data_IF_219015908291
#
_entry.id   IF_219015908291
#
_cell.length_a   1.000
_cell.length_b   1.000
_cell.length_c   1.000
_cell.angle_alpha   90.00
_cell.angle_beta   90.00
_cell.angle_gamma   90.00
#
_symmetry.space_group_name_H-M   'P 1'
#
loop_
_entity.id
_entity.type
_entity.pdbx_description
1 polymer ?
#
# COMPACT_ATOMS: atom_id res chain seq x y z
N UNK A 1 32.81 9.33 -3.53
CA UNK A 1 33.51 10.34 -4.05
C UNK A 1 33.66 11.18 -2.59
N UNK A 2 34.85 11.92 -2.14
CA UNK A 2 35.20 12.07 -1.02
C UNK A 2 34.36 13.49 -0.30
N UNK A 3 34.14 13.73 0.84
CA UNK A 3 34.09 14.33 1.36
C UNK A 3 34.59 15.13 1.79
N UNK A 4 34.99 16.56 1.33
CA UNK A 4 35.94 17.60 2.35
C UNK A 4 35.30 18.25 3.60
N UNK A 5 36.97 17.76 4.49
CA UNK A 5 36.58 18.12 5.78
C UNK A 5 37.73 19.29 5.54
N UNK A 6 36.40 20.97 5.61
CA UNK A 6 36.54 22.17 6.02
C UNK A 6 36.77 22.18 7.17
N UNK A 7 38.40 22.47 8.12
CA UNK A 7 38.59 22.89 9.51
C UNK A 7 38.52 24.46 9.49
N UNK A 8 37.39 24.80 9.74
CA UNK A 8 37.36 25.95 10.43
C UNK A 8 36.70 26.38 11.98
N UNK A 9 37.59 26.49 12.90
CA UNK A 9 37.33 27.02 14.05
C UNK A 9 35.74 26.25 14.72
N UNK A 10 36.25 25.42 16.18
CA UNK A 10 35.98 25.37 17.43
C UNK A 10 34.61 25.00 17.24
N UNK A 11 33.67 24.19 16.70
CA UNK A 11 32.47 23.60 16.81
C UNK A 11 32.68 22.06 16.54
N UNK A 12 32.54 21.27 17.01
CA UNK A 12 32.42 19.55 16.15
C UNK A 12 30.82 19.71 15.80
N UNK A 13 30.91 19.48 14.69
CA UNK A 13 29.20 19.68 13.98
C UNK A 13 29.64 17.76 13.77
N UNK A 14 28.79 17.21 15.38
CA UNK A 14 28.94 15.61 14.59
C UNK A 14 27.60 15.60 13.99
N UNK A 15 28.31 14.67 12.77
CA UNK A 15 27.24 13.68 12.09
C UNK A 15 25.60 12.91 12.23
N UNK A 16 25.17 14.37 13.30
CA UNK A 16 23.78 13.58 13.70
C UNK A 16 22.79 13.44 12.54
N UNK A 17 23.37 13.83 11.44
CA UNK A 17 22.46 13.15 10.23
C UNK A 17 21.85 11.39 10.03
N UNK A 18 23.16 10.58 10.02
CA UNK A 18 22.69 9.49 9.92
C UNK A 18 22.55 8.68 10.56
N UNK A 19 22.86 8.99 12.66
CA UNK A 19 22.36 8.44 13.29
C UNK A 19 20.83 8.53 13.18
N UNK A 20 20.27 9.51 12.62
CA UNK A 20 18.78 9.71 12.35
C UNK A 20 18.12 9.68 11.72
N UNK A 21 18.81 8.74 10.51
CA UNK A 21 18.49 8.03 9.80
C UNK A 21 18.24 6.20 9.56
N UNK A 22 19.25 6.10 10.66
CA UNK A 22 19.78 4.51 11.24
C UNK A 22 17.94 3.86 11.92
N UNK A 23 18.04 5.27 13.04
CA UNK A 23 16.80 4.84 13.95
C UNK A 23 15.63 5.15 13.25
N UNK A 24 15.36 5.92 12.23
CA UNK A 24 13.76 5.59 11.75
C UNK A 24 13.56 4.55 10.33
N UNK A 25 14.95 4.06 10.00
CA UNK A 25 14.81 3.04 9.56
C UNK A 25 14.55 1.26 10.03
N UNK A 26 15.16 1.69 11.48
CA UNK A 26 15.01 0.30 12.40
C UNK A 26 13.43 0.59 12.99
N UNK A 27 12.87 1.84 13.06
CA UNK A 27 11.51 2.16 13.87
C UNK A 27 10.63 1.15 12.28
N UNK A 28 11.10 1.70 11.20
CA UNK A 28 10.27 1.37 9.58
C UNK A 28 10.43 -0.18 9.47
N UNK A 29 11.70 -0.68 9.77
CA UNK A 29 11.86 -2.31 9.72
C UNK A 29 11.22 -3.07 11.01
N UNK A 30 11.58 -2.79 11.91
CA UNK A 30 10.81 -3.01 13.12
C UNK A 30 9.02 -3.43 13.05
N UNK A 31 8.33 -2.25 12.54
CA UNK A 31 7.17 -2.22 12.44
C UNK A 31 6.40 -3.31 11.13
N UNK A 32 7.25 -3.45 10.06
CA UNK A 32 7.09 -4.57 8.56
C UNK A 32 7.50 -5.50 9.63
N UNK A 33 8.47 -5.81 10.71
CA UNK A 33 9.00 -7.34 11.08
C UNK A 33 7.89 -7.75 11.89
N UNK A 34 7.27 -6.82 13.07
CA UNK A 34 5.97 -6.67 13.78
C UNK A 34 5.09 -7.84 13.10
N UNK A 35 4.28 -7.09 12.00
CA UNK A 35 3.31 -7.27 11.09
C UNK A 35 3.96 -8.99 10.12
N UNK A 36 4.59 -8.73 9.85
CA UNK A 36 5.10 -10.50 9.40
C UNK A 36 4.94 -11.13 10.13
N UNK A 37 5.89 -11.23 11.77
CA UNK A 37 5.61 -12.43 12.70
C UNK A 37 3.91 -12.52 13.31
N UNK A 38 3.34 -11.52 13.15
CA UNK A 38 2.42 -11.42 13.80
C UNK A 38 0.88 -12.15 13.23
N UNK A 39 1.77 -11.90 11.70
CA UNK A 39 0.44 -13.08 10.71
C UNK A 39 1.38 -13.95 10.03
N UNK A 40 2.64 -14.41 10.46
CA UNK A 40 3.28 -15.52 9.67
C UNK A 40 2.62 -17.04 10.78
N UNK A 41 2.68 -16.19 12.29
CA UNK A 41 2.41 -17.28 13.54
C UNK A 41 1.44 -17.81 12.96
N UNK A 42 -0.04 -16.64 12.63
CA UNK A 42 -1.11 -17.49 12.80
C UNK A 42 -1.39 -18.36 11.25
N UNK A 43 -0.33 -18.13 10.41
CA UNK A 43 -0.28 -19.45 9.40
C UNK A 43 0.03 -20.66 9.89
N UNK A 44 1.03 -20.83 10.20
CA UNK A 44 1.77 -21.88 11.48
C UNK A 44 0.57 -22.87 11.87
N UNK A 45 -0.63 -22.61 12.02
CA UNK A 45 -1.66 -23.30 12.37
C UNK A 45 -2.85 -23.80 11.46
N UNK A 46 -2.33 -23.49 9.87
CA UNK A 46 -3.29 -23.82 8.88
C UNK A 46 -2.30 -24.54 7.37
N UNK A 47 -2.80 -25.74 7.83
CA UNK A 47 -2.27 -26.74 6.54
C UNK A 47 -2.77 -26.66 4.85
N UNK A 48 -2.48 -25.71 4.06
CA UNK A 48 -3.14 -25.45 2.53
C UNK A 48 -2.64 -24.40 1.63
N UNK A 49 -3.60 -24.86 0.78
CA UNK A 49 -3.73 -23.65 -0.27
C UNK A 49 -4.61 -22.87 0.50
N UNK A 50 -4.60 -22.08 1.86
CA UNK A 50 -5.35 -21.31 2.56
C UNK A 50 -4.69 -19.99 2.47
N UNK A 51 -5.79 -18.77 2.12
CA UNK A 51 -5.61 -17.28 2.45
C UNK A 51 -5.47 -16.88 3.68
N UNK A 52 -5.01 -15.54 3.80
CA UNK A 52 -5.08 -14.94 4.92
C UNK A 52 -7.11 -14.04 4.74
N UNK A 53 -7.60 -14.57 5.65
CA UNK A 53 -9.14 -14.05 5.95
C UNK A 53 -10.33 -15.10 5.41
N UNK A 54 -11.44 -14.55 5.90
CA UNK A 54 -12.56 -15.40 5.73
C UNK A 54 -13.50 -14.62 4.31
N UNK A 55 -14.23 -16.16 3.47
CA UNK A 55 -15.18 -15.30 3.06
C UNK A 55 -14.77 -15.04 1.61
N UNK A 56 -16.08 -14.42 0.82
CA UNK A 56 -15.45 -14.69 -0.87
C UNK A 56 -14.72 -13.18 -1.09
N UNK A 57 -14.37 -12.35 -0.47
CA UNK A 57 -13.78 -11.14 -0.92
C UNK A 57 -12.51 -11.40 -1.03
N UNK A 58 -10.99 -12.38 -0.50
CA UNK A 58 -10.07 -12.58 -0.66
C UNK A 58 -10.10 -13.47 -1.68
N UNK A 59 -10.91 -14.50 -2.62
CA UNK A 59 -10.58 -14.89 -3.82
C UNK A 59 -10.77 -13.97 -4.93
N UNK A 60 -11.28 -13.11 -4.78
CA UNK A 60 -11.78 -12.19 -5.70
C UNK A 60 -10.13 -11.35 -5.80
N UNK A 61 -9.89 -11.03 -4.83
CA UNK A 61 -8.45 -10.14 -4.75
C UNK A 61 -6.93 -11.40 -5.45
N UNK A 62 -7.26 -12.53 -4.67
CA UNK A 62 -6.26 -13.80 -5.18
C UNK A 62 -6.56 -13.30 -7.24
N UNK A 63 -7.84 -13.53 -7.47
CA UNK A 63 -7.99 -13.14 -9.20
C UNK A 63 -7.47 -12.13 -9.94
N UNK A 64 -7.82 -10.95 -9.12
CA UNK A 64 -7.53 -9.29 -9.40
C UNK A 64 -5.99 -9.26 -9.33
N UNK A 65 -4.92 -10.08 -8.49
CA UNK A 65 -3.72 -10.00 -8.36
C UNK A 65 -3.14 -10.72 -9.32
N UNK A 66 -3.64 -11.77 -9.77
CA UNK A 66 -3.62 -13.05 -11.79
C UNK A 66 -4.21 -12.26 -12.41
N UNK A 67 -4.98 -11.59 -12.53
CA UNK A 67 -5.99 -10.84 -13.72
C UNK A 67 -4.72 -9.98 -14.55
N UNK A 68 -4.69 -8.82 -13.87
CA UNK A 68 -3.47 -7.19 -14.39
C UNK A 68 -2.38 -8.06 -14.71
N UNK A 69 -1.78 -8.84 -14.23
CA UNK A 69 -0.34 -8.89 -15.19
C UNK A 69 -0.63 -10.20 -16.23
N UNK A 70 -1.36 -11.00 -16.06
CA UNK A 70 -2.13 -12.05 -17.21
C UNK A 70 -3.03 -10.87 -18.09
N UNK A 71 -3.85 -10.33 -18.21
CA UNK A 71 -4.30 -9.07 -19.16
C UNK A 71 -3.15 -8.71 -20.28
N UNK A 72 -2.49 -7.94 -19.53
CA UNK A 72 -0.88 -7.46 -19.58
C UNK A 72 -0.43 -7.99 -21.08
N UNK A 73 -0.03 -9.02 -20.37
CA UNK A 73 0.93 -9.71 -21.18
C UNK A 73 0.12 -10.18 -22.16
N UNK A 74 -1.09 -10.77 -22.59
CA UNK A 74 -2.01 -11.00 -23.17
C UNK A 74 -2.25 -9.89 -24.29
N UNK A 75 -2.81 -8.69 -24.00
CA UNK A 75 -3.13 -7.68 -24.66
C UNK A 75 -4.43 -7.52 -24.52
N UNK A 76 -4.62 -7.95 -23.23
CA UNK A 76 -6.60 -7.71 -22.91
C UNK A 76 -6.75 -6.68 -22.64
N UNK A 77 -7.83 -6.16 -22.46
CA UNK A 77 -8.43 -5.20 -21.71
C UNK A 77 -8.53 -5.18 -20.28
N UNK A 78 -7.43 -4.19 -19.71
CA UNK A 78 -7.30 -4.45 -17.92
C UNK A 78 -8.12 -4.39 -17.04
N UNK A 79 -9.31 -3.22 -17.81
CA UNK A 79 -10.72 -2.97 -16.65
C UNK A 79 -11.91 -3.24 -17.53
N UNK A 80 -11.81 -4.47 -17.74
CA UNK A 80 -13.10 -5.38 -18.80
C UNK A 80 -12.55 -6.90 -18.56
N UNK A 81 -13.76 -7.78 -18.89
CA UNK A 81 -13.35 -9.18 -18.60
C UNK A 81 -14.09 -9.69 -19.26
N UNK A 82 -14.38 -10.62 -19.64
CA UNK A 82 -15.24 -11.96 -20.42
C UNK A 82 -15.11 -13.12 -18.90
N UNK A 83 -14.20 -13.16 -18.89
CA UNK A 83 -13.87 -14.19 -17.98
C UNK A 83 -14.47 -14.23 -16.25
N UNK A 84 -15.15 -13.48 -16.12
CA UNK A 84 -16.03 -13.35 -15.10
C UNK A 84 -17.49 -12.89 -15.84
N UNK A 85 -18.40 -13.56 -14.89
CA UNK A 85 -19.77 -13.37 -15.68
C UNK A 85 -20.10 -14.12 -17.19
N UNK A 86 -19.00 -14.85 -17.47
CA UNK A 86 -19.53 -14.73 -18.89
C UNK A 86 -20.83 -15.62 -19.28
N UNK A 87 -21.47 -15.40 -20.49
CA UNK A 87 -20.97 -14.22 -21.62
C UNK A 87 -20.77 -12.63 -21.22
N UNK A 88 -21.66 -12.54 -20.52
CA UNK A 88 -21.94 -11.29 -19.95
C UNK A 88 -20.87 -10.33 -19.77
N UNK A 89 -19.72 -10.80 -19.07
CA UNK A 89 -18.48 -10.23 -18.77
C UNK A 89 -18.70 -9.01 -17.33
N UNK A 90 -17.56 -8.22 -17.32
CA UNK A 90 -17.65 -7.29 -16.01
C UNK A 90 -16.81 -6.36 -16.10
N UNK A 91 -17.03 -5.49 -16.11
CA UNK A 91 -16.32 -4.18 -15.38
C UNK A 91 -15.64 -4.11 -14.04
N UNK A 92 -14.30 -4.21 -14.24
CA UNK A 92 -13.27 -4.24 -12.91
C UNK A 92 -13.19 -2.80 -12.68
N UNK A 93 -13.22 -1.25 -13.80
CA UNK A 93 -13.19 -0.05 -13.13
C UNK A 93 -14.34 0.29 -12.25
N UNK A 94 -15.17 -0.40 -12.07
CA UNK A 94 -16.54 -0.60 -10.96
C UNK A 94 -16.38 -1.54 -9.50
N UNK A 95 -15.56 -1.80 -9.58
CA UNK A 95 -15.28 -3.43 -8.37
C UNK A 95 -13.77 -2.84 -7.88
N UNK A 96 -13.93 -3.23 -6.83
CA UNK A 96 -13.10 -3.20 -5.51
C UNK A 96 -11.45 -3.74 -6.35
N UNK A 97 -11.12 -3.85 -7.60
CA UNK A 97 -9.83 -4.35 -8.09
C UNK A 97 -8.86 -3.83 -7.37
N UNK A 98 -7.49 -4.25 -7.34
CA UNK A 98 -5.97 -3.50 -7.58
C UNK A 98 -5.32 -3.17 -8.22
N UNK A 99 -5.41 -3.29 -10.02
CA UNK A 99 -4.51 -3.06 -10.83
C UNK A 99 -2.80 -2.58 -10.36
N UNK A 100 -3.22 -1.33 -8.98
CA UNK A 100 -1.57 -0.87 -8.91
C UNK A 100 -0.97 -2.25 -8.12
N UNK A 101 -1.77 -2.73 -7.56
CA UNK A 101 -0.49 -3.43 -6.17
C UNK A 101 -0.53 -5.29 -7.63
N UNK A 102 -1.30 -5.36 -8.58
CA UNK A 102 -1.18 -6.63 -9.18
C UNK A 102 0.29 -6.38 -9.78
N UNK A 103 -0.09 -5.18 -10.52
CA UNK A 103 1.27 -4.76 -11.44
C UNK A 103 2.32 -4.41 -10.87
N UNK A 104 2.37 -3.59 -9.55
CA UNK A 104 3.66 -3.68 -8.76
C UNK A 104 4.39 -4.99 -7.94
N UNK A 105 3.33 -5.84 -7.86
CA UNK A 105 3.78 -7.32 -7.60
C UNK A 105 3.88 -8.10 -8.39
N UNK A 106 3.71 -7.93 -9.96
CA UNK A 106 3.99 -8.81 -11.42
C UNK A 106 4.11 -10.14 -11.39
N UNK A 107 6.21 -9.40 -11.13
CA UNK A 107 7.36 -10.36 -10.67
C UNK A 107 7.10 -11.32 -10.22
N UNK A 108 6.61 -10.96 -8.54
CA UNK A 108 6.28 -11.63 -7.56
C UNK A 108 5.65 -12.87 -7.63
N UNK A 109 3.75 -12.38 -8.41
CA UNK A 109 2.42 -13.06 -8.73
C UNK A 109 3.23 -14.15 -9.82
N UNK A 110 3.59 -13.66 -11.17
CA UNK A 110 4.21 -14.67 -11.86
C UNK A 110 5.02 -15.56 -11.41
N UNK A 111 5.99 -15.46 -10.68
CA UNK A 111 6.82 -16.29 -9.95
C UNK A 111 6.26 -17.34 -8.93
N UNK A 112 6.15 -16.77 -7.89
CA UNK A 112 5.10 -17.47 -7.06
C UNK A 112 3.98 -17.78 -6.89
N UNK A 113 3.00 -17.21 -7.43
CA UNK A 113 1.66 -17.44 -7.43
C UNK A 113 0.81 -16.45 -7.05
N UNK A 114 -0.66 -16.20 -7.19
CA UNK A 114 -1.76 -14.77 -6.79
C UNK A 114 -1.74 -15.12 -5.21
N UNK A 115 -1.97 -16.37 -4.84
CA UNK A 115 -2.06 -16.95 -3.75
C UNK A 115 -1.36 -16.14 -2.64
N UNK A 116 0.31 -16.96 -2.93
CA UNK A 116 1.69 -16.34 -2.86
C UNK A 116 1.77 -14.51 -2.38
N UNK A 117 1.13 -14.10 -3.24
CA UNK A 117 1.36 -12.87 -3.35
C UNK A 117 0.29 -11.87 -2.42
N UNK A 118 -0.71 -12.67 -2.56
CA UNK A 118 -1.83 -12.17 -2.12
C UNK A 118 -1.66 -11.90 -0.35
N UNK A 119 -1.26 -13.25 -0.14
CA UNK A 119 -1.06 -13.29 1.73
C UNK A 119 0.45 -12.60 1.85
N UNK A 120 1.49 -12.81 1.56
CA UNK A 120 2.29 -11.59 1.20
C UNK A 120 2.01 -10.04 1.14
N UNK A 121 0.85 -9.48 0.73
CA UNK A 121 0.62 -8.17 0.73
C UNK A 121 -0.13 -8.13 2.18
N UNK A 122 -0.97 -8.85 2.42
CA UNK A 122 -1.86 -8.98 3.15
C UNK A 122 -1.28 -8.52 4.92
N UNK A 123 0.08 -9.64 5.28
CA UNK A 123 0.97 -9.87 6.34
C UNK A 123 2.34 -8.02 6.19
N UNK A 124 2.03 -7.60 4.93
CA UNK A 124 3.03 -6.18 4.62
C UNK A 124 1.75 -5.34 5.10
N UNK A 125 0.71 -5.40 5.08
CA UNK A 125 -0.21 -3.94 5.02
C UNK A 125 -0.33 -3.78 6.37
N UNK A 126 -0.44 -3.98 7.31
CA UNK A 126 -0.19 -3.50 8.68
C UNK A 126 1.08 -2.47 9.34
N UNK A 127 2.06 -3.26 8.66
CA UNK A 127 3.42 -2.83 9.16
C UNK A 127 3.75 -1.35 8.13
N UNK A 128 3.00 -1.87 6.71
CA UNK A 128 3.84 -0.59 5.79
C UNK A 128 3.09 0.47 5.80
N UNK A 129 1.98 0.59 6.85
CA UNK A 129 0.71 1.74 7.19
C UNK A 129 1.25 1.98 8.09
N UNK A 130 1.97 1.93 9.17
CA UNK A 130 2.29 1.69 10.46
C UNK A 130 3.36 2.29 10.29
N UNK A 131 4.42 2.08 9.82
CA UNK A 131 5.38 2.83 8.85
C UNK A 131 5.42 4.02 8.53
N UNK A 132 4.48 4.45 7.49
CA UNK A 132 3.53 5.16 6.74
C UNK A 132 3.59 6.27 7.98
N UNK A 133 2.70 6.03 8.93
CA UNK A 133 2.36 6.73 10.26
C UNK A 133 3.56 7.17 10.89
N UNK A 134 3.87 6.26 11.12
CA UNK A 134 5.36 6.61 11.70
C UNK A 134 5.98 7.78 11.22
N UNK A 135 6.42 7.53 9.59
CA UNK A 135 7.12 8.67 9.08
C UNK A 135 6.46 10.36 8.69
N UNK A 136 4.84 10.16 9.16
CA UNK A 136 4.33 11.20 9.22
C UNK A 136 4.23 11.84 10.64
N UNK A 137 4.52 11.14 11.56
CA UNK A 137 4.69 11.74 12.83
C UNK A 137 5.92 12.43 13.02
N UNK A 138 6.87 11.85 12.45
CA UNK A 138 7.92 12.13 12.70
C UNK A 138 8.42 13.05 11.94
N UNK A 139 7.62 13.85 10.85
CA UNK A 139 8.03 15.05 10.12
C UNK A 139 7.17 15.97 10.79
N UNK A 140 6.14 15.87 11.24
CA UNK A 140 5.32 17.03 12.13
C UNK A 140 5.82 16.91 13.90
N UNK A 141 6.61 16.01 14.21
CA UNK A 141 6.75 16.43 15.57
C UNK A 141 7.89 16.67 15.85
N UNK A 142 9.03 15.60 14.83
CA UNK A 142 10.49 15.57 15.14
C UNK A 142 11.15 14.60 16.12
N UNK A 143 10.20 14.29 16.82
CA UNK A 143 10.66 13.11 18.04
C UNK A 143 10.28 11.67 17.77
N UNK A 144 11.23 10.75 17.99
CA UNK A 144 11.24 9.43 17.72
C UNK A 144 10.09 8.49 18.25
N UNK A 145 10.00 8.49 19.73
CA UNK A 145 9.44 7.57 20.59
C UNK A 145 7.86 7.72 20.15
N UNK A 146 6.92 8.97 20.09
CA UNK A 146 5.98 9.61 19.89
C UNK A 146 5.30 9.15 18.55
N UNK A 147 6.23 8.94 17.52
CA UNK A 147 5.95 8.69 16.29
C UNK A 147 5.89 7.07 16.46
N UNK A 148 6.78 6.31 16.79
CA UNK A 148 6.47 5.21 16.66
C UNK A 148 5.54 4.62 17.37
N UNK A 149 5.17 5.01 18.41
CA UNK A 149 3.45 4.58 19.20
C UNK A 149 2.93 5.33 17.76
N UNK A 150 2.43 6.52 17.87
CA UNK A 150 1.80 6.18 16.40
C UNK A 150 1.62 5.37 14.97
N UNK A 151 2.64 5.13 14.92
CA UNK A 151 2.70 3.95 13.59
C UNK A 151 2.39 2.68 14.12
N UNK A 152 2.10 2.56 15.43
CA UNK A 152 1.78 1.48 16.03
C UNK A 152 0.04 1.36 15.94
N UNK A 153 -0.30 2.61 16.78
CA UNK A 153 -1.14 2.25 16.77
C UNK A 153 -2.40 2.63 15.50
N UNK A 154 -1.53 3.13 14.35
CA UNK A 154 -2.96 3.51 12.94
C UNK A 154 -2.33 1.97 12.88
N UNK A 155 -1.14 1.67 12.02
CA UNK A 155 -0.70 0.27 11.56
C UNK A 155 -1.31 -0.96 11.96
N UNK A 156 -1.82 -0.86 13.25
CA UNK A 156 -2.03 -2.03 14.48
C UNK A 156 -3.43 -1.46 14.78
N UNK A 157 -4.38 -0.44 14.75
CA UNK A 157 -5.33 0.03 14.77
C UNK A 157 -6.41 -1.39 14.93
N UNK A 158 -7.56 -1.28 15.55
CA UNK A 158 -9.03 -2.41 15.58
C UNK A 158 -9.38 -2.10 14.02
N UNK A 159 -9.37 -1.48 13.48
CA UNK A 159 -9.60 -1.00 11.91
C UNK A 159 -8.43 -2.17 10.56
N UNK A 160 -7.42 -1.68 11.45
CA UNK A 160 -6.63 -2.24 9.96
C UNK A 160 -7.07 -3.90 10.68
N UNK A 161 -7.15 -4.05 11.61
CA UNK A 161 -6.70 -5.98 12.15
C UNK A 161 -7.84 -6.00 11.43
N UNK A 162 -9.34 -5.88 11.63
CA UNK A 162 -10.29 -6.17 11.20
C UNK A 162 -10.41 -5.89 9.59
N UNK A 163 -9.42 -4.95 8.73
CA UNK A 163 -9.83 -5.19 7.35
C UNK A 163 -8.33 -6.31 7.10
N UNK A 164 -7.34 -6.52 7.51
CA UNK A 164 -6.44 -7.44 7.51
C UNK A 164 -6.71 -8.93 7.42
N UNK A 165 -8.51 -8.97 7.54
CA UNK A 165 -9.10 -10.21 7.55
C UNK A 165 -9.50 -10.54 6.23
N UNK A 166 -9.16 -9.67 5.53
CA UNK A 166 -9.53 -10.44 3.94
C UNK A 166 -9.83 -9.47 2.98
N UNK A 167 -10.05 -8.16 3.13
CA UNK A 167 -9.99 -6.52 2.18
C UNK A 167 -8.67 -6.38 2.34
N UNK A 168 -7.76 -6.81 0.93
CA UNK A 168 -6.56 -6.29 0.72
C UNK A 168 -6.57 -4.64 0.44
N UNK A 169 -7.85 -4.38 -0.07
CA UNK A 169 -7.58 -2.95 -0.45
C UNK A 169 -7.72 -2.20 0.86
N UNK A 170 -8.70 -2.65 1.81
CA UNK A 170 -8.92 -1.62 2.89
C UNK A 170 -8.02 -2.00 3.92
N UNK A 171 -6.76 -2.61 3.80
CA UNK A 171 -5.48 -2.74 4.69
C UNK A 171 -4.42 -2.10 3.98
N UNK A 172 -4.32 -2.38 3.09
CA UNK A 172 -3.49 -0.93 2.02
C UNK A 172 -3.32 0.11 1.97
N UNK A 173 -3.55 1.10 2.99
CA UNK A 173 -4.07 2.03 3.02
C UNK A 173 -3.05 2.93 3.77
N UNK A 174 -1.73 2.30 3.15
CA UNK A 174 -0.24 2.94 3.54
C UNK A 174 -0.21 4.70 3.04
N UNK A 175 -1.12 4.64 1.56
CA UNK A 175 -1.04 5.79 0.76
C UNK A 175 -1.75 7.05 1.63
N UNK A 176 -2.70 6.70 2.96
CA UNK A 176 -3.17 7.62 3.98
C UNK A 176 -1.97 8.66 4.46
N UNK A 177 -1.08 8.12 5.48
CA UNK A 177 -0.06 8.47 6.07
C UNK A 177 0.64 8.62 5.44
N UNK A 178 1.19 8.38 3.78
CA UNK A 178 2.09 8.54 3.01
C UNK A 178 1.75 10.24 2.36
N UNK A 179 0.50 10.48 2.34
CA UNK A 179 0.18 12.21 1.94
C UNK A 179 0.19 12.91 2.87
N UNK A 180 -0.14 12.44 4.19
CA UNK A 180 0.19 13.19 5.55
C UNK A 180 1.70 13.52 5.31
N UNK A 181 2.68 12.67 5.83
CA UNK A 181 4.22 12.36 5.43
C UNK A 181 4.72 13.47 4.38
N UNK A 182 4.22 13.93 3.39
CA UNK A 182 4.58 14.62 1.88
C UNK A 182 3.84 15.91 2.22
N UNK A 183 2.57 16.17 3.04
CA UNK A 183 2.19 17.36 3.16
C UNK A 183 3.59 17.98 4.06
N UNK A 184 3.45 17.49 5.51
CA UNK A 184 4.44 18.03 6.26
C UNK A 184 5.88 18.36 5.67
N UNK A 185 6.04 17.11 4.65
CA UNK A 185 7.67 17.88 4.66
C UNK A 185 7.22 18.67 3.07
N UNK A 186 6.27 18.82 2.38
CA UNK A 186 6.60 20.04 1.63
C UNK A 186 6.42 21.40 2.19
N UNK A 187 5.50 21.38 3.44
CA UNK A 187 5.59 22.58 4.02
C UNK A 187 7.09 22.85 4.60
N UNK A 188 7.52 22.07 5.69
CA UNK A 188 8.65 22.09 6.47
C UNK A 188 10.08 22.09 5.32
N UNK A 189 10.13 22.02 3.99
CA UNK A 189 10.43 22.33 3.18
C UNK A 189 10.97 22.94 1.98
N UNK A 190 9.85 23.86 2.36
CA UNK A 190 8.99 25.16 1.26
C UNK A 190 9.38 23.99 -0.30
N UNK A 191 8.54 23.11 -0.57
CA UNK A 191 8.73 22.71 -1.83
C UNK A 191 7.58 23.81 -2.50
N UNK A 192 7.31 23.70 -3.73
CA UNK A 192 6.22 24.27 -4.88
C UNK A 192 5.22 24.10 -5.04
N UNK A 193 4.16 24.27 -4.84
CA UNK A 193 2.56 23.96 -5.48
C UNK A 193 2.83 22.26 -6.49
N UNK A 194 3.74 22.88 -7.11
CA UNK A 194 3.81 22.19 -8.33
C UNK A 194 4.43 20.55 -7.93
N UNK A 195 5.15 20.64 -6.89
CA UNK A 195 6.47 19.68 -6.38
C UNK A 195 5.45 19.00 -5.52
N UNK A 196 4.30 19.42 -4.97
CA UNK A 196 3.55 18.57 -3.72
C UNK A 196 2.73 17.94 -4.75
N UNK A 197 1.66 18.50 -5.96
CA UNK A 197 1.03 18.30 -6.56
C UNK A 197 1.40 16.99 -7.27
N UNK A 198 2.39 16.87 -7.51
CA UNK A 198 2.85 16.16 -8.90
C UNK A 198 3.23 15.03 -7.45
N UNK A 199 3.80 14.78 -6.41
CA UNK A 199 4.15 13.55 -5.26
C UNK A 199 2.57 13.24 -4.64
N UNK A 200 2.07 13.82 -4.51
CA UNK A 200 0.51 13.58 -3.94
C UNK A 200 -0.44 12.79 -5.14
N UNK A 201 -0.32 13.68 -6.46
CA UNK A 201 -0.58 13.07 -7.22
C UNK A 201 -0.28 11.35 -7.70
N UNK A 202 0.83 11.53 -7.82
CA UNK A 202 1.56 10.36 -7.84
C UNK A 202 1.13 8.93 -6.71
N UNK A 203 0.87 9.33 -5.13
CA UNK A 203 0.63 8.19 -4.38
C UNK A 203 -0.58 8.05 -4.91
N UNK A 204 -1.70 9.21 -4.89
CA UNK A 204 -3.06 8.88 -4.99
C UNK A 204 -3.58 8.14 -6.52
N UNK A 205 -2.51 8.09 -7.29
CA UNK A 205 -2.29 7.16 -8.78
C UNK A 205 -2.41 5.91 -8.04
N UNK A 206 -1.18 5.38 -7.21
CA UNK A 206 -1.62 4.45 -6.48
C UNK A 206 -2.19 3.71 -5.84
N UNK A 207 -3.50 4.91 -5.02
CA UNK A 207 -3.85 4.57 -4.35
C UNK A 207 -5.32 4.69 -4.76
N UNK A 208 -5.91 5.39 -5.74
CA UNK A 208 -6.91 5.55 -6.26
C UNK A 208 -7.71 4.88 -6.87
N UNK A 209 -7.46 3.85 -6.90
CA UNK A 209 -7.93 2.52 -7.31
C UNK A 209 -9.23 2.20 -6.16
N UNK A 210 -9.50 3.14 -5.71
CA UNK A 210 -10.73 3.26 -4.20
C UNK A 210 -11.77 4.21 -4.46
N UNK A 211 -11.75 5.02 -5.97
CA UNK A 211 -12.67 6.38 -6.06
C UNK A 211 -12.99 6.52 -7.78
N UNK A 212 -13.44 5.03 -8.03
CA UNK A 212 -13.84 5.24 -9.59
C UNK A 212 -15.70 5.53 -9.46
N UNK A 213 -16.01 6.05 -8.51
CA UNK A 213 -17.72 6.09 -8.08
C UNK A 213 -17.66 7.79 -8.77
N UNK A 214 -17.46 8.34 -9.08
CA UNK A 214 -17.56 9.77 -9.31
C UNK A 214 -17.76 10.10 -11.03
N UNK A 215 -17.16 9.23 -11.78
CA UNK A 215 -17.03 9.95 -13.79
C UNK A 215 -18.07 8.59 -14.77
N UNK A 216 -18.52 7.85 -13.82
CA UNK A 216 -19.86 7.53 -14.72
C UNK A 216 -20.96 7.26 -14.18
N UNK A 217 -21.78 8.53 -13.89
CA UNK A 217 -23.33 8.57 -13.84
C UNK A 217 -23.65 9.22 -15.19
N UNK A 218 -23.06 8.58 -16.13
CA UNK A 218 -23.59 8.57 -17.63
C UNK A 218 -24.89 7.53 -18.12
N UNK A 219 -25.94 8.23 -18.15
CA UNK A 219 -27.37 6.24 -17.99
C UNK A 219 -26.85 6.04 -19.68
N UNK A 220 -25.79 6.08 -20.08
CA UNK A 220 -25.12 5.39 -21.57
C UNK A 220 -24.79 4.14 -21.11
N UNK A 221 -24.33 3.73 -20.19
CA UNK A 221 -24.30 1.85 -19.35
C UNK A 221 -25.06 1.29 -18.71
N UNK A 222 -26.48 1.65 -18.51
CA UNK A 222 -27.44 0.61 -17.98
C UNK A 222 -27.87 -0.64 -18.99
N UNK A 223 -27.13 -1.55 -18.25
CA UNK A 223 -27.64 -2.92 -18.87
C UNK A 223 -29.38 -2.94 -19.51
N UNK A 224 -29.72 -3.54 -20.34
CA UNK A 224 -31.39 -3.33 -20.33
C UNK A 224 -31.80 -4.08 -19.13
N UNK A 225 -33.02 -3.77 -18.51
CA UNK A 225 -33.42 -4.85 -17.95
C UNK A 225 -33.61 -6.14 -18.64
N UNK A 226 -33.29 -7.28 -18.05
CA UNK A 226 -33.69 -8.66 -18.76
C UNK A 226 -35.40 -9.08 -18.69
N UNK A 227 -35.43 -9.56 -19.88
CA UNK A 227 -37.30 -10.19 -19.47
C UNK A 227 -36.83 -11.77 -19.29
#
# INVERSE_FOLDING_TARGET
MFGLLALTKGKIILKTNSYRLSLDLLACAFLIALSLVMFWVERLHEQGFVYLGWGADPEFFIWSLNWFPFAWVHHLPLLTTNFVRAPVGASLAWRTSVPALALLTAPFTLKYGALTSYNFLMMLAPGLTGAGAYLAAKELCGKTLPSFIAGLVFGFSSYEMGQSLGHLNLSFIVAIPLCLFIYFRAVKKNWSPLQMGISLGFLLLLSLEFLKKFVQVSPLFRSPPLL
#
